data_IF_592659928609
#
_entry.id   IF_592659928609
#
_cell.length_a   1.000
_cell.length_b   1.000
_cell.length_c   1.000
_cell.angle_alpha   90.00
_cell.angle_beta   90.00
_cell.angle_gamma   90.00
#
_symmetry.space_group_name_H-M   'P 1'
#
loop_
_entity.id
_entity.type
_entity.pdbx_description
1 polymer ?
#
# COMPACT_ATOMS: atom_id res chain seq x y z
N UNK A 1 9.32 17.78 20.85
CA UNK A 1 8.10 17.11 20.74
C UNK A 1 7.83 15.88 20.76
N UNK A 2 7.61 15.13 21.60
CA UNK A 2 7.49 13.33 21.51
C UNK A 2 6.38 13.03 20.29
N UNK A 3 6.17 12.83 19.16
CA UNK A 3 4.99 12.45 18.31
C UNK A 3 4.26 11.99 19.50
N UNK A 4 2.86 11.91 19.94
CA UNK A 4 1.79 11.10 20.57
C UNK A 4 1.66 10.23 19.43
N UNK A 5 2.20 8.50 20.23
CA UNK A 5 1.61 7.32 19.47
C UNK A 5 0.23 7.39 18.99
N UNK A 6 -0.04 7.13 18.10
CA UNK A 6 -1.71 7.02 17.60
C UNK A 6 -2.32 6.19 17.83
N UNK A 7 -1.94 4.83 18.56
CA UNK A 7 -2.61 3.65 19.35
C UNK A 7 -3.13 4.40 20.75
N UNK A 8 -2.06 5.10 21.62
CA UNK A 8 -2.39 5.24 22.83
C UNK A 8 -3.38 6.88 22.55
N UNK A 9 -3.64 7.17 21.27
CA UNK A 9 -4.83 8.34 21.07
C UNK A 9 -6.05 7.47 21.22
N UNK A 10 -6.00 6.01 20.12
CA UNK A 10 -7.36 5.53 20.25
C UNK A 10 -7.61 5.08 21.16
N UNK A 11 -6.85 4.30 22.01
CA UNK A 11 -6.67 4.07 23.11
C UNK A 11 -7.65 5.26 23.86
N UNK A 12 -7.16 5.79 24.35
CA UNK A 12 -8.08 7.10 25.15
C UNK A 12 -9.31 7.35 24.33
N UNK A 13 -8.93 7.73 23.23
CA UNK A 13 -10.81 7.86 22.64
C UNK A 13 -11.82 6.88 22.60
N UNK A 14 -11.32 5.59 22.90
CA UNK A 14 -11.97 4.86 23.33
C UNK A 14 -12.62 4.64 24.71
N UNK A 15 -11.77 4.76 25.06
CA UNK A 15 -11.92 4.85 26.96
C UNK A 15 -13.01 5.74 27.00
N UNK A 16 -12.61 6.83 26.24
CA UNK A 16 -13.71 8.17 26.28
C UNK A 16 -15.01 8.09 26.11
N UNK A 17 -15.31 7.43 24.72
CA UNK A 17 -16.39 7.29 24.36
C UNK A 17 -16.95 6.06 24.95
N UNK A 18 -16.37 5.21 25.61
CA UNK A 18 -17.20 3.54 26.39
C UNK A 18 -17.81 4.86 27.36
N UNK A 19 -16.80 5.51 28.46
CA UNK A 19 -17.11 6.20 29.81
C UNK A 19 -18.42 7.22 29.87
N UNK A 20 -18.35 8.43 28.48
CA UNK A 20 -19.46 9.24 28.05
C UNK A 20 -19.98 8.87 26.90
N UNK A 21 -21.50 7.49 26.88
CA UNK A 21 -22.41 7.55 25.73
C UNK A 21 -22.90 9.36 26.03
N UNK A 22 -22.50 9.68 25.21
CA UNK A 22 -23.56 11.59 24.91
C UNK A 22 -24.56 11.06 24.64
N UNK A 23 -25.86 10.45 25.24
CA UNK A 23 -27.09 10.33 24.84
C UNK A 23 -28.01 11.29 25.61
N UNK A 24 -29.06 12.65 24.95
CA UNK A 24 -29.62 13.62 25.59
C UNK A 24 -30.75 12.75 26.63
N UNK A 25 -31.00 11.43 26.58
CA UNK A 25 -31.85 10.90 27.26
C UNK A 25 -30.70 10.51 28.50
N UNK A 26 -29.93 10.41 28.65
CA UNK A 26 -29.08 9.80 29.73
C UNK A 26 -28.37 11.33 30.45
N UNK A 27 -28.68 12.03 29.70
CA UNK A 27 -28.30 13.69 30.49
C UNK A 27 -29.59 14.04 30.93
N UNK A 28 -30.52 13.86 30.35
CA UNK A 28 -31.64 14.31 31.33
C UNK A 28 -32.34 13.37 32.52
N UNK A 29 -31.85 12.38 32.67
CA UNK A 29 -31.99 11.50 33.98
C UNK A 29 -31.78 12.30 35.51
N UNK A 30 -31.18 12.76 35.66
CA UNK A 30 -30.71 13.75 36.57
C UNK A 30 -31.54 15.08 36.88
N UNK A 31 -32.26 15.53 35.33
CA UNK A 31 -33.03 16.65 35.83
C UNK A 31 -34.45 16.44 36.11
N UNK A 32 -34.85 15.00 35.60
CA UNK A 32 -36.18 14.31 35.93
C UNK A 32 -35.76 13.67 37.27
N UNK A 33 -35.10 13.12 38.33
CA UNK A 33 -35.70 12.67 39.26
C UNK A 33 -34.51 13.78 40.37
N UNK A 34 -34.47 14.70 39.99
CA UNK A 34 -34.35 15.78 41.19
C UNK A 34 -36.01 16.55 40.98
N UNK A 35 -37.26 16.03 40.94
CA UNK A 35 -38.75 16.39 40.60
C UNK A 35 -38.37 15.42 42.19
N UNK A 36 -39.15 15.98 43.65
CA UNK A 36 -39.56 14.67 44.26
C UNK A 36 -40.97 13.89 43.74
N UNK A 37 -40.86 12.59 43.80
CA UNK A 37 -41.75 12.07 43.78
C UNK A 37 -42.92 12.32 45.32
N UNK A 38 -43.45 13.00 44.91
CA UNK A 38 -44.74 12.75 46.31
C UNK A 38 -45.52 11.86 45.97
N UNK A 39 -45.26 10.54 46.78
CA UNK A 39 -45.51 9.30 47.24
C UNK A 39 -47.30 9.25 47.57
N UNK A 40 -47.84 10.04 46.96
CA UNK A 40 -49.28 9.87 47.00
C UNK A 40 -50.29 10.00 45.71
N UNK A 41 -49.50 9.79 44.76
CA UNK A 41 -49.96 10.03 43.32
C UNK A 41 -51.37 8.78 43.15
N UNK A 42 -52.26 9.20 43.11
CA UNK A 42 -53.13 7.86 42.89
C UNK A 42 -52.97 7.12 41.93
N UNK A 43 -52.56 6.07 41.09
CA UNK A 43 -52.52 5.21 40.18
C UNK A 43 -53.79 4.89 39.19
N UNK A 44 -54.20 5.87 38.23
CA UNK A 44 -55.54 6.05 37.60
C UNK A 44 -54.79 6.46 36.09
N UNK A 45 -53.57 7.34 35.72
CA UNK A 45 -53.08 7.46 35.03
C UNK A 45 -52.31 6.99 33.98
N UNK A 46 -52.28 6.58 32.86
CA UNK A 46 -52.35 5.87 31.90
C UNK A 46 -50.68 6.08 31.32
N UNK A 47 -50.28 7.05 31.59
CA UNK A 47 -49.47 7.84 31.12
C UNK A 47 -48.12 7.25 31.72
N UNK A 48 -47.40 6.94 32.90
CA UNK A 48 -46.60 6.61 33.71
C UNK A 48 -46.05 5.26 32.83
N UNK A 49 -46.22 4.70 31.57
CA UNK A 49 -45.86 3.19 31.04
C UNK A 49 -44.94 4.15 30.20
N UNK A 50 -44.95 5.02 29.60
CA UNK A 50 -44.11 6.00 28.39
C UNK A 50 -42.84 6.25 29.12
N UNK A 51 -42.70 5.89 30.38
CA UNK A 51 -40.84 6.44 30.66
C UNK A 51 -39.65 5.36 30.66
N UNK A 52 -40.81 4.14 30.39
CA UNK A 52 -39.56 2.99 30.17
C UNK A 52 -38.77 3.02 29.21
N UNK A 53 -38.66 3.56 28.06
CA UNK A 53 -37.73 4.15 27.08
C UNK A 53 -38.06 5.26 25.95
N UNK A 54 -37.77 6.69 26.41
CA UNK A 54 -38.62 7.49 26.08
C UNK A 54 -37.71 7.92 24.68
N UNK A 55 -38.14 8.25 23.72
CA UNK A 55 -37.64 8.09 22.21
C UNK A 55 -38.02 9.63 21.71
N UNK A 56 -37.37 10.51 20.89
CA UNK A 56 -37.60 11.90 20.48
C UNK A 56 -39.15 12.18 19.99
N UNK A 57 -39.62 10.80 19.26
CA UNK A 57 -40.98 10.95 18.95
C UNK A 57 -41.85 10.85 19.74
N UNK A 58 -42.11 10.00 20.80
CA UNK A 58 -43.16 10.03 21.62
C UNK A 58 -42.79 11.23 22.90
N UNK A 59 -41.56 11.48 23.48
CA UNK A 59 -41.38 12.59 23.64
C UNK A 59 -42.69 14.05 23.15
N UNK A 60 -42.30 13.74 21.72
CA UNK A 60 -42.89 14.98 21.10
C UNK A 60 -44.97 14.74 21.06
N UNK A 61 -45.03 13.26 20.80
CA UNK A 61 -46.33 13.19 21.55
C UNK A 61 -47.00 13.78 22.99
N UNK A 62 -46.49 13.47 23.96
CA UNK A 62 -46.82 13.72 25.14
C UNK A 62 -46.21 14.86 25.58
N UNK A 63 -45.86 16.09 25.00
CA UNK A 63 -45.82 17.52 25.28
C UNK A 63 -47.11 17.91 24.34
N UNK A 64 -47.49 17.33 23.44
CA UNK A 64 -48.69 17.58 23.01
C UNK A 64 -49.92 17.32 23.60
N UNK A 65 -49.91 15.94 23.99
CA UNK A 65 -51.13 15.74 24.86
C UNK A 65 -51.29 16.77 26.28
N UNK A 66 -50.20 16.80 26.83
CA UNK A 66 -49.61 17.58 28.32
C UNK A 66 -50.37 19.27 27.97
N UNK A 67 -49.68 19.80 27.04
CA UNK A 67 -50.29 21.07 26.13
C UNK A 67 -52.04 20.84 26.39
N UNK A 68 -52.53 19.56 25.58
CA UNK A 68 -53.90 20.15 25.57
C UNK A 68 -54.93 19.73 27.44
N UNK A 69 -54.26 18.59 28.04
CA UNK A 69 -54.52 18.53 28.85
C UNK A 69 -54.64 19.88 30.01
N UNK A 70 -53.49 20.51 29.97
CA UNK A 70 -53.54 21.50 30.64
C UNK A 70 -54.43 23.02 29.93
N UNK A 71 -54.88 22.92 28.71
CA UNK A 71 -55.15 23.63 28.12
C UNK A 71 -57.11 23.45 28.68
N UNK A 72 -57.23 22.21 28.99
CA UNK A 72 -58.90 21.56 29.32
C UNK A 72 -58.74 21.36 30.93
N UNK A 73 -57.87 21.78 31.71
CA UNK A 73 -57.73 21.50 33.30
C UNK A 73 -57.90 23.45 33.49
N UNK A 74 -57.16 24.32 32.43
CA UNK A 74 -57.01 25.42 32.77
C UNK A 74 -58.52 26.04 32.71
N UNK A 75 -58.94 25.72 31.65
CA UNK A 75 -60.39 25.97 31.29
C UNK A 75 -61.33 25.30 32.13
N UNK A 76 -61.51 24.01 32.63
CA UNK A 76 -62.31 23.65 33.50
C UNK A 76 -61.90 24.64 34.66
N UNK A 77 -60.91 24.80 35.60
CA UNK A 77 -60.41 25.65 36.71
C UNK A 77 -61.26 26.69 37.01
N UNK A 78 -60.70 27.57 35.44
CA UNK A 78 -61.30 29.18 35.50
C UNK A 78 -62.55 29.55 35.55
N UNK A 79 -63.42 28.16 34.61
CA UNK A 79 -64.87 28.11 34.82
C UNK A 79 -65.38 27.73 36.16
N UNK A 80 -64.91 26.85 36.78
CA UNK A 80 -65.08 26.51 38.39
C UNK A 80 -64.75 27.58 39.31
N UNK A 81 -63.81 28.36 39.32
CA UNK A 81 -63.11 29.61 40.07
C UNK A 81 -64.49 30.54 39.59
N UNK A 82 -64.67 30.87 38.77
CA UNK A 82 -65.64 32.38 38.70
C UNK A 82 -67.19 31.60 38.93
N UNK A 83 -67.29 30.49 38.91
CA UNK A 83 -68.92 29.75 38.91
C UNK A 83 -68.99 29.83 40.97
N UNK A 84 -68.18 29.89 41.09
CA UNK A 84 -67.71 29.60 42.81
C UNK A 84 -67.83 31.23 43.61
N UNK A 85 -67.07 31.97 42.82
CA UNK A 85 -66.87 33.68 42.93
C UNK A 85 -68.23 34.37 42.75
N UNK A 86 -69.01 33.60 41.86
CA UNK A 86 -70.67 34.59 41.44
C UNK A 86 -71.42 33.61 41.83
N UNK A 87 -71.82 32.65 42.45
CA UNK A 87 -72.33 32.28 43.83
C UNK A 87 -72.18 33.13 45.22
N UNK A 88 -70.98 33.16 45.39
CA UNK A 88 -70.99 33.47 46.52
C UNK A 88 -70.99 35.07 47.09
N UNK A 89 -70.51 35.66 46.02
CA UNK A 89 -71.37 37.04 45.47
C UNK A 89 -72.62 37.45 45.84
N UNK A 90 -73.37 36.39 45.26
CA UNK A 90 -74.99 36.25 45.17
C UNK A 90 -75.89 36.07 46.72
N UNK A 91 -74.55 34.73 47.32
CA UNK A 91 -75.21 34.36 48.20
C UNK A 91 -74.27 34.26 49.84
N UNK A 92 -73.10 35.14 49.68
CA UNK A 92 -72.74 36.06 51.08
C UNK A 92 -73.22 36.77 51.50
N UNK A 93 -73.23 36.86 52.81
CA UNK A 93 -73.27 37.91 53.61
C UNK A 93 -72.68 38.23 54.43
N UNK A 94 -71.96 39.79 54.23
CA UNK A 94 -72.32 40.65 53.44
C UNK A 94 -72.51 40.46 51.88
N UNK A 95 -73.08 40.96 50.71
CA UNK A 95 -72.66 40.63 49.38
C UNK A 95 -71.23 41.11 49.42
N UNK A 96 -70.39 40.61 48.87
CA UNK A 96 -68.54 40.96 48.07
C UNK A 96 -68.96 42.13 46.82
N UNK A 97 -69.00 42.79 46.72
CA UNK A 97 -69.04 44.25 46.13
C UNK A 97 -67.54 44.71 45.68
N UNK A 98 -67.20 43.80 44.68
CA UNK A 98 -65.78 44.16 44.26
C UNK A 98 -65.49 46.19 44.21
N UNK A 99 -65.41 47.11 44.54
CA UNK A 99 -65.42 48.15 44.34
C UNK A 99 -64.25 48.52 43.48
N UNK A 100 -64.67 50.10 42.87
CA UNK A 100 -63.64 50.60 41.32
C UNK A 100 -62.51 50.62 41.90
N UNK A 101 -61.90 50.91 42.82
CA UNK A 101 -60.44 51.38 43.35
C UNK A 101 -60.13 50.15 43.58
N UNK A 102 -60.64 48.96 43.76
CA UNK A 102 -59.86 47.60 44.19
C UNK A 102 -59.45 47.35 43.10
N UNK A 103 -60.58 47.15 41.44
CA UNK A 103 -60.60 46.97 40.22
C UNK A 103 -59.17 47.42 40.01
N UNK A 104 -59.18 48.99 39.75
CA UNK A 104 -57.66 49.54 39.27
C UNK A 104 -57.13 49.31 39.77
N UNK A 105 -56.79 48.73 41.01
CA UNK A 105 -55.57 48.42 41.49
C UNK A 105 -55.16 46.62 41.31
N UNK A 106 -56.10 45.66 41.08
CA UNK A 106 -56.15 44.84 40.62
C UNK A 106 -55.31 44.64 38.66
N UNK A 107 -55.73 45.74 38.31
CA UNK A 107 -55.19 46.40 37.08
C UNK A 107 -54.22 46.47 36.99
N UNK A 108 -53.75 47.41 37.79
CA UNK A 108 -52.33 48.27 37.68
C UNK A 108 -51.27 46.21 38.46
N UNK A 109 -51.55 45.74 38.91
CA UNK A 109 -50.78 44.72 39.49
C UNK A 109 -50.78 43.90 38.19
N UNK A 110 -52.02 43.58 37.76
CA UNK A 110 -51.52 41.98 36.20
C UNK A 110 -50.95 43.14 35.18
N UNK A 111 -51.21 44.50 35.10
CA UNK A 111 -50.47 45.07 33.72
C UNK A 111 -48.79 44.82 34.31
N UNK A 112 -48.57 45.12 35.50
CA UNK A 112 -46.88 44.43 35.63
C UNK A 112 -46.46 43.05 35.69
N UNK A 113 -47.56 42.31 36.45
CA UNK A 113 -47.35 40.47 36.36
C UNK A 113 -47.24 40.45 34.74
N UNK A 114 -48.15 40.85 34.04
CA UNK A 114 -48.05 40.62 32.50
C UNK A 114 -46.57 41.23 31.59
N UNK A 115 -46.02 42.50 32.03
CA UNK A 115 -44.99 42.79 31.46
C UNK A 115 -43.69 41.81 32.14
N UNK A 116 -44.19 41.52 33.05
CA UNK A 116 -42.86 40.54 33.69
C UNK A 116 -42.88 39.39 33.21
N UNK A 117 -44.25 38.68 32.88
CA UNK A 117 -44.40 37.69 31.96
C UNK A 117 -44.14 37.78 30.51
N UNK A 118 -44.02 38.26 29.87
CA UNK A 118 -44.14 38.90 28.75
C UNK A 118 -42.33 38.80 28.29
N UNK A 119 -41.87 39.43 29.11
CA UNK A 119 -40.10 39.50 28.94
C UNK A 119 -39.62 37.84 29.20
N UNK A 120 -40.13 37.49 30.05
CA UNK A 120 -39.57 36.38 30.64
C UNK A 120 -39.92 35.21 29.87
N UNK A 121 -41.35 35.15 28.56
CA UNK A 121 -41.18 34.54 27.84
C UNK A 121 -40.49 34.45 26.68
N UNK A 122 -40.06 35.89 26.24
CA UNK A 122 -38.76 36.32 25.47
C UNK A 122 -37.46 35.71 25.62
N UNK A 123 -36.97 35.77 26.84
CA UNK A 123 -36.24 35.42 27.37
C UNK A 123 -35.83 33.88 26.96
N UNK A 124 -36.72 33.33 27.56
CA UNK A 124 -37.09 31.68 27.54
C UNK A 124 -37.14 31.15 25.55
N UNK A 125 -37.97 32.38 25.18
CA UNK A 125 -38.06 31.72 23.23
C UNK A 125 -36.33 32.25 22.67
N UNK A 126 -35.85 32.91 23.18
CA UNK A 126 -34.36 33.02 22.81
C UNK A 126 -33.58 32.18 23.69
N UNK A 127 -33.39 31.85 24.83
CA UNK A 127 -32.89 30.77 25.23
C UNK A 127 -33.17 29.43 24.26
N UNK A 128 -34.09 29.33 23.87
CA UNK A 128 -34.66 27.91 23.52
C UNK A 128 -33.60 27.90 21.75
N UNK A 129 -33.99 29.09 21.38
CA UNK A 129 -32.94 29.13 19.62
C UNK A 129 -31.74 29.02 19.96
N UNK A 130 -31.58 29.55 21.39
CA UNK A 130 -29.69 29.52 20.95
C UNK A 130 -29.55 27.93 21.63
N UNK A 131 -29.97 27.02 22.64
CA UNK A 131 -30.09 25.48 22.79
C UNK A 131 -30.43 24.86 21.57
N UNK A 132 -31.02 25.17 20.55
CA UNK A 132 -31.27 24.53 19.43
C UNK A 132 -30.09 24.51 18.43
N UNK A 133 -29.48 26.13 18.10
CA UNK A 133 -28.55 25.97 17.37
C UNK A 133 -27.07 25.59 18.25
N UNK A 134 -26.82 25.48 19.31
CA UNK A 134 -25.56 24.69 19.93
C UNK A 134 -26.00 23.66 19.77
N UNK A 135 -26.95 23.09 19.36
CA UNK A 135 -27.68 21.55 19.42
C UNK A 135 -27.06 20.80 17.90
N UNK A 136 -27.34 21.70 17.54
CA UNK A 136 -26.62 22.03 15.44
C UNK A 136 -25.33 21.46 15.49
N UNK A 137 -24.55 22.49 15.95
CA UNK A 137 -23.33 22.44 15.95
C UNK A 137 -22.66 21.53 16.71
N UNK A 138 -22.89 21.21 17.89
CA UNK A 138 -22.59 20.03 18.18
C UNK A 138 -22.87 18.87 17.82
N UNK A 139 -23.54 18.61 17.41
CA UNK A 139 -24.00 17.52 16.40
C UNK A 139 -23.22 17.10 15.18
N UNK A 140 -23.18 18.24 14.42
CA UNK A 140 -21.94 18.49 13.38
C UNK A 140 -20.91 18.43 13.69
N UNK A 141 -20.12 19.21 15.04
CA UNK A 141 -18.90 18.61 15.64
C UNK A 141 -18.23 16.99 15.66
N UNK A 142 -19.45 16.37 16.42
CA UNK A 142 -19.33 15.05 16.87
C UNK A 142 -19.28 14.13 15.74
N UNK A 143 -20.46 14.54 14.33
CA UNK A 143 -19.79 13.75 13.30
C UNK A 143 -18.92 13.98 12.77
N UNK A 144 -18.25 14.98 12.83
CA UNK A 144 -16.58 15.41 12.18
C UNK A 144 -15.60 14.32 13.01
N UNK A 145 -15.81 14.43 14.15
CA UNK A 145 -15.23 13.64 15.23
C UNK A 145 -15.27 12.15 15.25
N UNK A 146 -16.23 11.32 14.85
CA UNK A 146 -16.55 10.41 14.40
C UNK A 146 -16.24 9.69 13.05
N UNK A 147 -15.59 10.84 11.84
CA UNK A 147 -15.25 10.55 10.93
C UNK A 147 -13.72 10.32 11.15
N UNK A 148 -13.14 12.00 11.88
CA UNK A 148 -12.02 11.72 12.19
C UNK A 148 -11.08 10.16 12.53
N UNK A 149 -11.75 9.99 13.71
CA UNK A 149 -11.71 8.66 14.66
C UNK A 149 -11.57 7.71 13.63
N UNK A 150 -12.60 7.50 12.41
CA UNK A 150 -12.19 5.81 11.85
C UNK A 150 -11.49 6.28 10.59
N UNK A 151 -11.09 7.45 10.16
CA UNK A 151 -9.58 7.42 9.45
C UNK A 151 -8.53 7.60 10.21
N UNK A 152 -8.13 7.57 11.64
CA UNK A 152 -7.02 7.43 12.76
C UNK A 152 -7.54 6.34 13.06
N UNK A 153 -8.29 5.18 13.03
CA UNK A 153 -8.18 4.11 12.98
C UNK A 153 -7.48 2.86 11.55
N UNK A 154 -7.81 3.61 10.72
CA UNK A 154 -7.56 2.93 9.34
C UNK A 154 -6.27 3.03 9.02
N UNK A 155 -5.58 4.69 9.98
CA UNK A 155 -3.88 5.03 9.38
C UNK A 155 -3.09 3.97 9.82
N UNK A 156 -2.90 3.34 11.19
CA UNK A 156 -2.11 2.13 11.35
C UNK A 156 -1.53 1.21 10.73
N UNK A 157 -2.81 0.72 10.05
CA UNK A 157 -3.09 -0.48 9.08
C UNK A 157 -2.51 -0.27 7.56
N UNK A 158 -2.65 0.86 7.17
CA UNK A 158 -1.86 1.41 5.93
C UNK A 158 -0.41 1.90 6.04
N UNK A 159 -0.26 2.46 7.43
CA UNK A 159 1.39 2.59 7.56
C UNK A 159 1.62 1.34 7.51
N UNK A 160 1.73 0.15 8.20
CA UNK A 160 1.74 -1.44 7.92
C UNK A 160 2.41 -1.53 6.80
N UNK A 161 1.18 -1.42 6.08
CA UNK A 161 0.99 -2.14 4.27
C UNK A 161 2.15 -1.12 3.56
N UNK A 162 2.25 0.08 3.62
CA UNK A 162 3.61 1.09 3.36
C UNK A 162 4.64 0.06 3.74
N UNK A 163 4.90 0.40 4.96
CA UNK A 163 6.09 -0.32 5.63
C UNK A 163 6.48 -1.16 5.08
N UNK A 164 5.75 -2.44 5.13
CA UNK A 164 6.18 -3.87 4.30
C UNK A 164 6.28 -3.73 2.79
N UNK A 165 5.34 -2.32 2.23
CA UNK A 165 5.75 -2.40 0.69
C UNK A 165 7.08 -2.04 0.38
N UNK A 166 7.74 -1.32 1.27
CA UNK A 166 8.83 -0.53 1.33
C UNK A 166 9.95 -1.29 1.13
N UNK A 167 9.10 -2.29 2.08
CA UNK A 167 10.69 -3.72 2.54
C UNK A 167 10.94 -4.20 1.52
N UNK A 168 9.36 -5.03 0.89
CA UNK A 168 9.11 -5.80 -0.69
C UNK A 168 10.21 -5.14 -1.61
N UNK A 169 10.14 -3.78 -1.67
CA UNK A 169 10.91 -3.13 -2.80
C UNK A 169 12.81 -3.00 -2.25
N UNK A 170 13.07 -2.66 -1.40
CA UNK A 170 13.89 -3.08 -0.70
C UNK A 170 14.81 -4.67 -1.14
N UNK A 171 14.37 -5.08 -0.98
CA UNK A 171 14.28 -6.66 -0.74
C UNK A 171 14.78 -6.75 -2.69
N UNK A 172 13.42 -6.52 -3.51
CA UNK A 172 13.62 -6.38 -4.79
C UNK A 172 14.80 -5.96 -5.38
N UNK A 173 15.15 -4.73 -4.61
CA UNK A 173 16.31 -3.79 -5.19
C UNK A 173 17.63 -4.26 -4.33
N UNK A 174 17.50 -4.76 -3.64
CA UNK A 174 19.14 -5.90 -2.86
C UNK A 174 19.17 -6.60 -4.08
N UNK A 175 17.74 -7.59 -4.31
CA UNK A 175 18.28 -8.44 -5.23
C UNK A 175 18.57 -8.21 -6.54
N UNK A 176 18.40 -7.20 -7.45
CA UNK A 176 18.83 -6.85 -8.29
C UNK A 176 20.09 -5.77 -8.15
N UNK A 177 20.73 -6.27 -6.49
CA UNK A 177 22.15 -5.93 -6.98
C UNK A 177 22.98 -7.57 -7.40
N UNK A 178 22.65 -8.28 -7.75
CA UNK A 178 22.78 -9.36 -8.48
C UNK A 178 23.27 -9.00 -9.92
N UNK A 179 22.06 -8.17 -10.33
CA UNK A 179 21.97 -7.99 -11.96
C UNK A 179 22.76 -6.76 -12.32
N UNK A 180 24.14 -7.06 -12.85
CA UNK A 180 25.45 -6.46 -13.13
C UNK A 180 25.37 -5.22 -12.30
N UNK A 181 26.43 -5.17 -11.85
CA UNK A 181 26.60 -3.72 -11.02
C UNK A 181 26.92 -2.16 -12.16
N UNK A 182 27.24 -2.72 -13.35
CA UNK A 182 27.04 -1.74 -14.23
C UNK A 182 25.61 -1.08 -14.25
N UNK A 183 24.12 -1.23 -13.80
CA UNK A 183 23.41 -1.17 -14.46
C UNK A 183 22.77 -0.61 -12.91
N UNK A 184 22.87 -0.19 -12.19
CA UNK A 184 22.87 0.08 -10.60
C UNK A 184 23.57 0.96 -10.33
N UNK A 185 24.46 2.11 -11.21
CA UNK A 185 25.50 2.92 -11.18
C UNK A 185 24.47 4.28 -10.90
N UNK A 186 24.61 5.31 -10.08
CA UNK A 186 24.24 6.61 -10.45
C UNK A 186 24.49 7.26 -11.57
N UNK A 187 23.55 7.87 -11.65
CA UNK A 187 23.56 9.03 -13.10
C UNK A 187 25.21 9.55 -13.76
N UNK A 188 25.70 10.26 -12.76
CA UNK A 188 27.17 10.55 -12.99
C UNK A 188 28.40 9.36 -13.43
N UNK A 189 28.35 8.07 -12.36
CA UNK A 189 28.92 7.04 -12.74
C UNK A 189 28.63 6.47 -14.23
N UNK A 190 27.30 6.21 -14.27
CA UNK A 190 26.85 6.01 -16.05
C UNK A 190 27.54 6.85 -17.32
N UNK A 191 27.15 8.42 -16.86
CA UNK A 191 28.07 8.97 -18.01
C UNK A 191 29.49 8.67 -18.07
N UNK A 192 29.92 8.48 -17.24
CA UNK A 192 31.41 8.27 -17.16
C UNK A 192 32.12 7.19 -17.53
N UNK A 193 31.06 6.39 -17.18
CA UNK A 193 31.53 4.75 -17.80
C UNK A 193 31.11 4.72 -19.41
N UNK A 194 29.92 5.52 -19.65
CA UNK A 194 29.43 5.37 -21.13
C UNK A 194 31.13 6.15 -22.07
N UNK A 195 31.66 7.27 -21.29
CA UNK A 195 32.37 8.58 -21.86
C UNK A 195 33.71 7.24 -22.25
N UNK A 196 34.16 6.45 -21.28
CA UNK A 196 35.49 5.57 -21.48
C UNK A 196 35.11 4.93 -22.47
N UNK A 197 33.60 4.16 -22.50
CA UNK A 197 33.28 2.75 -23.58
C UNK A 197 33.58 3.64 -25.14
N UNK A 198 32.83 5.04 -24.81
CA UNK A 198 33.10 5.36 -26.32
C UNK A 198 34.63 5.97 -26.98
N UNK A 199 35.39 6.37 -26.21
CA UNK A 199 36.66 6.19 -26.15
C UNK A 199 37.48 4.82 -26.61
N UNK A 200 37.32 3.96 -26.02
CA UNK A 200 37.37 2.63 -26.50
C UNK A 200 37.08 2.19 -27.58
N UNK A 201 35.81 2.49 -27.78
CA UNK A 201 34.76 2.29 -29.37
C UNK A 201 36.19 2.88 -30.13
N UNK A 202 36.42 4.29 -30.37
CA UNK A 202 37.34 5.04 -30.75
C UNK A 202 38.78 4.40 -31.33
N UNK A 203 39.29 3.87 -29.93
CA UNK A 203 40.46 3.24 -30.14
C UNK A 203 40.44 2.33 -30.90
N UNK A 204 39.54 0.98 -30.84
CA UNK A 204 39.41 0.03 -31.37
C UNK A 204 38.97 0.46 -33.07
N UNK A 205 38.30 1.43 -33.16
CA UNK A 205 37.73 1.89 -34.55
C UNK A 205 39.18 2.03 -35.47
N UNK A 206 40.04 3.16 -35.04
CA UNK A 206 41.18 3.00 -35.66
C UNK A 206 42.46 2.23 -35.53
N UNK A 207 42.54 0.89 -34.45
CA UNK A 207 42.96 0.16 -34.67
C UNK A 207 42.48 -0.80 -36.02
N UNK A 208 41.41 -0.88 -36.21
CA UNK A 208 40.33 -1.46 -37.38
C UNK A 208 41.04 -1.36 -38.52
N UNK A 209 40.88 0.23 -38.38
CA UNK A 209 41.29 0.94 -39.72
C UNK A 209 42.74 0.43 -40.11
N UNK A 210 43.36 1.03 -39.80
CA UNK A 210 44.86 0.69 -39.45
C UNK A 210 45.36 -0.84 -39.81
N UNK A 211 44.27 -1.87 -39.19
CA UNK A 211 44.98 -3.36 -39.98
C UNK A 211 44.07 -3.56 -40.86
N UNK A 212 43.01 -2.73 -41.12
CA UNK A 212 41.98 -2.82 -42.70
C UNK A 212 43.02 -2.42 -44.12
N UNK A 213 44.17 -1.18 -43.69
CA UNK A 213 44.83 -0.87 -44.58
C UNK A 213 46.22 -2.20 -44.45
N UNK A 214 46.67 -2.44 -43.56
CA UNK A 214 47.50 -3.82 -43.39
C UNK A 214 47.44 -5.20 -44.07
N UNK A 215 46.15 -5.71 -43.76
CA UNK A 215 45.66 -6.95 -44.23
C UNK A 215 45.76 -7.03 -45.78
N UNK A 216 45.44 -6.29 -46.90
CA UNK A 216 45.62 -5.89 -48.02
C UNK A 216 47.17 -6.07 -48.52
N UNK A 217 47.92 -5.49 -47.95
CA UNK A 217 49.12 -5.36 -48.57
C UNK A 217 49.99 -6.56 -47.69
N UNK A 218 50.01 -7.27 -46.47
CA UNK A 218 49.96 -8.35 -46.27
C UNK A 218 49.66 -9.59 -47.04
N UNK A 219 48.62 -9.81 -47.43
CA UNK A 219 47.94 -10.60 -48.45
C UNK A 219 48.80 -10.36 -49.72
N UNK A 220 49.30 -9.51 -50.53
CA UNK A 220 49.75 -9.28 -51.21
C UNK A 220 50.83 -9.95 -51.58
N UNK A 221 51.87 -9.32 -50.49
CA UNK A 221 53.34 -10.11 -49.96
C UNK A 221 53.21 -11.87 -50.12
N UNK A 222 51.93 -11.83 -49.40
CA UNK A 222 51.99 -13.38 -49.23
C UNK A 222 51.57 -14.37 -50.54
N UNK A 223 50.92 -13.82 -51.38
CA UNK A 223 50.75 -14.29 -52.48
C UNK A 223 52.08 -14.28 -52.79
N UNK A 224 52.30 -13.08 -53.44
CA UNK A 224 53.98 -12.74 -53.86
C UNK A 224 54.81 -13.34 -53.38
N UNK A 225 54.95 -14.08 -51.69
CA UNK A 225 56.28 -14.96 -51.55
C UNK A 225 55.62 -16.45 -51.64
N UNK A 226 54.49 -16.88 -51.58
CA UNK A 226 53.52 -18.19 -52.50
C UNK A 226 53.76 -18.71 -53.68
N UNK A 227 54.26 -17.30 -54.46
CA UNK A 227 54.23 -17.60 -55.98
C UNK A 227 56.24 -17.67 -56.03
N UNK A 228 56.75 -16.88 -55.38
CA UNK A 228 58.26 -17.28 -55.41
C UNK A 228 58.59 -18.46 -54.99
N UNK A 229 57.99 -19.35 -53.56
CA UNK A 229 57.61 -20.38 -52.97
C UNK A 229 57.79 -21.57 -54.18
N UNK A 230 56.48 -21.77 -55.18
CA UNK A 230 56.35 -22.90 -55.78
C UNK A 230 57.51 -22.93 -56.78
N UNK A 231 58.59 -22.11 -57.25
CA UNK A 231 59.28 -23.04 -58.10
C UNK A 231 60.94 -23.40 -57.57
N UNK A 232 60.90 -22.50 -56.25
CA UNK A 232 61.42 -23.70 -55.64
C UNK A 232 60.99 -25.09 -54.78
N UNK A 233 60.33 -24.92 -54.57
CA UNK A 233 59.19 -26.29 -53.98
C UNK A 233 59.49 -27.11 -55.20
N UNK A 234 58.87 -26.59 -56.43
CA UNK A 234 59.42 -27.61 -57.74
C UNK A 234 60.80 -27.96 -57.85
N UNK A 235 62.19 -27.21 -57.58
CA UNK A 235 63.02 -27.58 -57.50
C UNK A 235 63.32 -28.45 -56.05
N UNK A 236 63.10 -28.11 -55.22
CA UNK A 236 63.62 -29.30 -54.39
C UNK A 236 62.51 -30.74 -54.48
N UNK A 237 61.44 -30.56 -54.92
CA UNK A 237 61.18 -32.50 -55.63
C UNK A 237 61.79 -32.75 -56.41
N UNK A 238 62.01 -31.91 -57.84
CA UNK A 238 63.08 -32.43 -58.72
C UNK A 238 64.68 -32.94 -58.21
N UNK A 239 64.84 -32.18 -57.02
CA UNK A 239 66.37 -32.26 -56.63
C UNK A 239 66.14 -33.89 -55.66
N UNK A 240 65.08 -33.60 -55.05
CA UNK A 240 64.81 -35.17 -54.46
C UNK A 240 64.71 -36.10 -54.68
N UNK A 241 63.69 -36.11 -55.48
CA UNK A 241 63.62 -37.11 -57.10
C UNK A 241 64.81 -37.28 -57.18
N UNK A 242 65.53 -36.94 -58.01
CA UNK A 242 66.80 -37.13 -58.65
C UNK A 242 68.06 -37.47 -57.65
N UNK A 243 67.49 -37.53 -56.66
CA UNK A 243 68.64 -37.91 -55.70
C UNK A 243 68.20 -39.15 -55.25
N UNK A 244 67.02 -39.47 -54.88
CA UNK A 244 66.24 -41.07 -54.46
C UNK A 244 66.49 -41.35 -55.59
N UNK A 245 66.59 -40.75 -57.07
CA UNK A 245 66.90 -42.11 -58.23
C UNK A 245 68.10 -42.39 -58.65
N UNK A 246 69.33 -41.52 -58.16
CA UNK A 246 70.71 -41.84 -58.27
C UNK A 246 70.67 -42.84 -56.75
N UNK A 247 70.92 -42.49 -55.64
CA UNK A 247 70.04 -43.36 -54.87
C UNK A 247 69.46 -44.60 -54.77
N UNK A 248 68.76 -45.00 -55.52
CA UNK A 248 67.76 -46.36 -56.13
C UNK A 248 68.66 -47.13 -57.22
N UNK A 249 69.47 -45.90 -58.46
CA UNK A 249 70.73 -46.63 -59.21
C UNK A 249 71.98 -47.53 -58.84
N UNK A 250 72.68 -46.73 -57.42
CA UNK A 250 73.13 -47.07 -56.71
C UNK A 250 72.88 -48.42 -55.86
N UNK A 251 71.86 -48.45 -55.57
CA UNK A 251 71.45 -49.69 -55.00
C UNK A 251 71.01 -50.42 -55.68
N UNK A 252 70.66 -50.84 -56.91
CA UNK A 252 70.41 -51.52 -57.84
C UNK A 252 71.53 -51.55 -58.87
N UNK A 253 72.00 -51.04 -59.09
CA UNK A 253 73.82 -51.75 -59.55
C UNK A 253 74.71 -52.13 -58.65
N UNK A 254 74.58 -51.91 -57.40
CA UNK A 254 75.54 -52.75 -56.26
C UNK A 254 74.36 -54.12 -55.48
N UNK A 255 73.28 -54.01 -55.71
CA UNK A 255 72.08 -55.08 -55.29
C UNK A 255 71.91 -56.43 -56.21
N UNK A 256 72.20 -55.99 -57.76
CA UNK A 256 72.27 -57.34 -58.56
C UNK A 256 73.10 -58.23 -58.39
N UNK A 257 74.40 -57.54 -58.55
CA UNK A 257 76.00 -58.36 -58.53
C UNK A 257 75.61 -59.79 -57.27
N UNK A 258 74.97 -58.86 -55.99
CA UNK A 258 75.33 -60.31 -54.73
C UNK A 258 73.92 -61.13 -54.99
N UNK A 259 72.47 -60.92 -55.78
CA UNK A 259 71.74 -62.34 -55.63
C UNK A 259 72.46 -62.56 -56.38
N UNK A 260 72.92 -62.18 -58.07
CA UNK A 260 73.23 -63.40 -59.07
C UNK A 260 74.40 -64.27 -58.51
N UNK A 261 75.03 -64.10 -57.30
CA UNK A 261 75.77 -64.80 -56.63
C UNK A 261 75.25 -65.44 -56.08
N UNK A 262 74.24 -65.26 -54.94
CA UNK A 262 73.63 -65.97 -54.27
C UNK A 262 72.57 -67.30 -54.76
N UNK A 263 72.11 -66.82 -55.70
CA UNK A 263 71.21 -67.86 -56.58
C UNK A 263 72.37 -68.98 -57.30
N UNK A 264 73.48 -68.79 -57.63
CA UNK A 264 74.22 -69.38 -57.81
C UNK A 264 75.23 -70.38 -56.78
N UNK A 265 75.52 -70.07 -55.64
CA UNK A 265 75.57 -70.58 -54.53
C UNK A 265 74.56 -71.64 -53.92
N UNK A 266 73.12 -70.46 -53.81
CA UNK A 266 71.94 -72.55 -53.70
C UNK A 266 72.12 -73.54 -54.82
N UNK A 267 72.37 -72.60 -55.93
CA UNK A 267 72.67 -74.03 -56.94
C UNK A 267 73.44 -75.08 -57.00
N UNK A 268 74.76 -74.35 -56.48
CA UNK A 268 75.72 -75.45 -55.96
C UNK A 268 75.82 -76.07 -55.00
N UNK A 269 75.25 -75.04 -53.58
CA UNK A 269 75.21 -76.09 -52.84
C UNK A 269 73.76 -77.43 -52.90
N UNK A 270 72.96 -77.21 -53.63
CA UNK A 270 71.75 -78.24 -54.10
C UNK A 270 72.42 -78.96 -54.93
N UNK A 271 72.81 -78.80 -55.50
CA UNK A 271 73.90 -79.71 -56.85
C UNK A 271 74.92 -80.86 -55.45
N UNK A 272 75.19 -79.79 -54.65
CA UNK A 272 76.22 -80.65 -53.71
C UNK A 272 75.61 -81.31 -52.63
N UNK A 273 74.35 -81.11 -52.39
CA UNK A 273 73.07 -81.86 -51.60
C UNK A 273 73.07 -83.45 -52.33
N UNK A 274 72.46 -82.98 -53.83
CA UNK A 274 72.35 -84.78 -54.85
C UNK A 274 73.30 -85.09 -54.63
N UNK A 275 75.06 -85.01 -54.82
CA UNK A 275 75.74 -85.82 -54.81
C UNK A 275 76.35 -86.31 -53.73
N UNK A 276 76.26 -85.90 -52.47
CA UNK A 276 76.20 -86.39 -51.09
C UNK A 276 75.10 -87.35 -51.52
N UNK A 277 74.02 -87.47 -51.49
CA UNK A 277 72.79 -88.41 -51.30
C UNK A 277 72.99 -89.42 -52.37
N UNK A 278 74.17 -89.54 -53.56
CA UNK A 278 74.11 -90.36 -54.60
C UNK A 278 75.35 -91.05 -54.02
N UNK A 279 76.34 -90.46 -53.27
CA UNK A 279 77.68 -90.66 -53.32
C UNK A 279 77.79 -92.37 -52.30
N UNK A 280 76.85 -91.54 -50.44
CA UNK A 280 76.92 -92.73 -49.50
C UNK A 280 77.88 -92.08 -48.59
N UNK A 281 78.85 -91.41 -48.74
CA UNK A 281 79.98 -91.04 -47.90
C UNK A 281 79.07 -89.56 -47.06
N UNK A 282 79.30 -90.03 -45.52
CA UNK A 282 78.78 -89.42 -44.52
C UNK A 282 80.15 -89.32 -43.91
N UNK A 283 80.35 -88.05 -43.91
CA UNK A 283 80.94 -87.25 -42.56
C UNK A 283 79.47 -86.21 -42.02
#
# INVERSE_FOLDING_TARGET
>A
MEKPNAQKVLETLAKLQSTQEISIIKLSEPITSSTPQDARQRTSDVSNSAFDAPTPASLTADLAHYKELFAKLRFSYVQQVTKEKFIRAIVGDPPMIVSMEENMELEKENAVAKKQLKELKTEVADMVTDLEQKGIELSKKYESVQLETTKLQEMPSKIEELEMRIEQLRAEQETHEGSNPTMNLPLAKTQDLVNQRKLEQQELARELESLQVKVPRKRKEAERLRLELQPLENKRQSSATAAREARRRKEAALGGAADDLEERARWWRASEGVLTQVLGTKN
#
